data_IF_019372002729
#
_entry.id   IF_019372002729
#
_cell.length_a   1.000
_cell.length_b   1.000
_cell.length_c   1.000
_cell.angle_alpha   90.00
_cell.angle_beta   90.00
_cell.angle_gamma   90.00
#
_symmetry.space_group_name_H-M   'P 1'
#
loop_
_entity.id
_entity.type
_entity.pdbx_description
1 polymer ?
#
# COMPACT_ATOMS: atom_id res chain seq x y z
N UNK A 1 15.65 -6.34 -22.95
CA UNK A 1 14.85 -7.29 -22.09
C UNK A 1 15.22 -6.69 -20.95
N UNK A 2 13.50 -6.96 -20.09
CA UNK A 2 13.58 -6.49 -18.91
C UNK A 2 12.91 -7.34 -17.89
N UNK A 3 13.81 -7.27 -16.76
CA UNK A 3 13.52 -8.12 -15.47
C UNK A 3 12.70 -7.31 -14.46
N UNK A 4 11.63 -7.22 -13.98
CA UNK A 4 10.75 -6.73 -13.23
C UNK A 4 11.25 -5.34 -13.72
N UNK A 5 11.49 -4.62 -12.55
CA UNK A 5 11.34 -3.09 -13.15
C UNK A 5 12.65 -2.64 -13.54
N UNK A 6 13.94 -3.57 -14.16
CA UNK A 6 15.19 -3.49 -14.20
C UNK A 6 15.20 -3.31 -15.15
N UNK A 7 16.10 -3.11 -16.45
CA UNK A 7 16.24 -2.64 -18.20
C UNK A 7 17.66 -3.99 -17.94
N UNK A 8 17.61 -4.70 -18.66
CA UNK A 8 18.90 -5.67 -19.46
C UNK A 8 19.14 -5.09 -21.02
N UNK A 9 20.85 -4.83 -21.08
CA UNK A 9 20.95 -3.96 -22.38
C UNK A 9 21.97 -5.07 -22.82
N UNK A 10 22.25 -5.18 -24.15
CA UNK A 10 23.64 -6.25 -24.49
C UNK A 10 24.37 -4.94 -24.44
N UNK A 11 25.73 -5.48 -24.14
CA UNK A 11 27.14 -4.51 -24.01
C UNK A 11 27.86 -5.13 -24.55
N UNK A 12 28.28 -5.29 -26.29
CA UNK A 12 29.29 -5.80 -26.64
C UNK A 12 28.98 -7.34 -26.36
N UNK A 13 29.43 -8.19 -26.03
CA UNK A 13 29.30 -9.60 -26.03
C UNK A 13 28.79 -9.99 -24.63
N UNK A 14 28.41 -9.34 -23.62
CA UNK A 14 27.44 -9.80 -22.12
C UNK A 14 26.27 -8.55 -22.05
N UNK A 15 25.38 -9.23 -21.40
CA UNK A 15 24.48 -8.55 -20.79
C UNK A 15 24.44 -7.83 -19.82
N UNK A 16 23.87 -6.22 -19.80
CA UNK A 16 24.45 -5.71 -18.84
C UNK A 16 23.03 -5.44 -17.90
N UNK A 17 22.54 -5.74 -17.28
CA UNK A 17 21.03 -5.30 -16.23
C UNK A 17 21.16 -3.79 -14.80
N UNK A 18 20.24 -2.89 -15.36
CA UNK A 18 19.90 -2.24 -14.22
C UNK A 18 20.25 -3.25 -12.70
N UNK A 19 20.32 -2.47 -11.26
CA UNK A 19 20.00 -2.58 -10.30
C UNK A 19 19.49 -2.14 -9.13
N UNK A 20 18.36 -1.74 -9.70
CA UNK A 20 17.71 -1.18 -8.77
C UNK A 20 16.23 -1.80 -7.78
N UNK A 21 16.54 -1.60 -6.55
CA UNK A 21 15.29 -2.00 -5.79
C UNK A 21 13.91 -1.85 -6.58
N UNK A 22 13.08 -2.80 -7.06
CA UNK A 22 11.66 -2.70 -7.66
C UNK A 22 10.75 -2.53 -6.41
N UNK A 23 9.66 -2.23 -6.42
CA UNK A 23 8.67 -1.54 -5.89
C UNK A 23 7.65 -2.94 -5.12
N UNK A 24 7.91 -4.08 -5.49
CA UNK A 24 7.51 -5.51 -5.63
C UNK A 24 8.56 -6.35 -5.79
N UNK A 25 9.33 -7.12 -4.68
CA UNK A 25 10.66 -8.15 -5.43
C UNK A 25 9.67 -9.56 -4.43
N UNK A 26 9.69 -10.42 -5.54
CA UNK A 26 9.63 -11.75 -5.34
C UNK A 26 10.46 -12.24 -4.28
N UNK A 27 11.39 -12.06 -3.81
CA UNK A 27 11.99 -12.65 -2.63
C UNK A 27 11.28 -11.94 -1.15
N UNK A 28 10.97 -11.41 -1.67
CA UNK A 28 10.42 -9.96 -0.27
C UNK A 28 8.85 -10.71 -0.40
N UNK A 29 8.29 -10.73 -1.08
CA UNK A 29 7.06 -11.66 -1.30
C UNK A 29 6.81 -13.16 -0.55
N UNK A 30 8.09 -13.70 -1.35
CA UNK A 30 8.04 -15.02 -0.81
C UNK A 30 8.61 -15.41 1.07
N UNK A 31 9.44 -14.01 1.58
CA UNK A 31 9.35 -14.20 2.86
C UNK A 31 8.71 -13.87 3.77
N UNK A 32 7.54 -12.79 3.11
CA UNK A 32 6.61 -12.98 4.08
C UNK A 32 5.36 -14.06 3.88
N UNK A 33 5.60 -14.61 3.09
CA UNK A 33 4.38 -15.47 2.94
C UNK A 33 5.07 -16.87 3.70
N UNK A 34 6.30 -16.64 3.32
CA UNK A 34 6.78 -18.16 4.67
C UNK A 34 6.12 -18.08 6.41
N UNK A 35 5.48 -16.69 6.71
CA UNK A 35 5.18 -16.68 7.83
C UNK A 35 3.60 -15.82 8.08
N UNK A 36 3.09 -15.95 7.11
CA UNK A 36 1.59 -15.50 6.42
C UNK A 36 0.82 -16.01 8.04
N UNK A 37 0.89 -17.30 8.28
CA UNK A 37 -0.31 -17.10 9.56
C UNK A 37 -0.01 -16.03 10.77
N UNK A 38 1.63 -16.05 10.86
CA UNK A 38 2.25 -14.81 12.16
C UNK A 38 1.18 -13.49 11.86
N UNK A 39 0.80 -13.35 10.44
CA UNK A 39 0.86 -11.91 9.81
C UNK A 39 -0.46 -12.00 9.44
N UNK A 40 -0.91 -12.42 9.77
CA UNK A 40 -2.70 -12.56 9.41
C UNK A 40 -2.86 -12.11 7.53
N UNK A 41 -1.84 -11.81 7.23
CA UNK A 41 -2.24 -11.53 5.31
C UNK A 41 -0.85 -12.12 4.98
N UNK A 42 -0.94 -11.94 3.25
CA UNK A 42 -0.11 -12.63 1.99
C UNK A 42 0.13 -11.64 1.12
N UNK A 43 1.51 -11.37 1.08
CA UNK A 43 1.82 -10.53 -0.24
C UNK A 43 1.67 -11.37 -1.57
N UNK A 44 1.49 -10.74 -2.39
CA UNK A 44 0.49 -11.01 -3.65
C UNK A 44 1.40 -9.91 -4.67
N UNK A 45 2.15 -10.05 -5.55
CA UNK A 45 2.03 -9.49 -7.27
C UNK A 45 0.63 -8.81 -7.81
N UNK A 46 1.07 -7.49 -7.20
CA UNK A 46 -0.01 -6.48 -7.74
C UNK A 46 0.11 -5.44 -8.91
N UNK A 47 -0.12 -6.42 -9.84
CA UNK A 47 0.40 -5.72 -11.56
C UNK A 47 0.60 -4.24 -11.67
N UNK A 48 -0.65 -3.12 -10.44
CA UNK A 48 -0.29 -2.03 -10.66
C UNK A 48 1.14 -1.65 -10.73
N UNK A 49 2.18 -2.00 -9.47
CA UNK A 49 3.32 -1.94 -8.63
C UNK A 49 4.45 -2.79 -9.64
N UNK A 50 3.70 -3.45 -10.02
CA UNK A 50 4.80 -4.68 -10.68
C UNK A 50 5.75 -3.82 -11.82
N UNK A 51 6.77 -4.23 -11.92
CA UNK A 51 7.57 -3.46 -12.73
C UNK A 51 8.44 -1.65 -12.82
N UNK A 52 7.86 -1.27 -11.47
CA UNK A 52 8.10 0.08 -10.86
C UNK A 52 9.60 0.08 -10.38
N UNK A 53 10.30 0.77 -10.11
CA UNK A 53 11.31 0.90 -9.09
C UNK A 53 10.92 1.94 -7.87
N UNK A 54 11.24 1.09 -6.65
CA UNK A 54 10.98 1.52 -5.18
C UNK A 54 10.78 2.98 -4.85
N UNK A 55 11.91 3.67 -5.60
CA UNK A 55 12.35 5.24 -5.65
C UNK A 55 11.16 5.48 -5.68
N UNK A 56 10.03 5.03 -7.35
CA UNK A 56 8.72 5.90 -7.76
C UNK A 56 7.76 6.09 -6.46
N UNK A 57 7.90 4.76 -5.83
CA UNK A 57 6.98 4.57 -4.67
C UNK A 57 7.12 5.32 -3.44
N UNK A 58 8.38 5.89 -3.26
CA UNK A 58 8.05 6.30 -1.70
C UNK A 58 8.37 7.83 -2.09
N UNK A 59 8.48 8.82 -3.36
CA UNK A 59 8.36 9.90 -4.05
C UNK A 59 6.99 10.38 -4.16
N UNK A 60 5.73 9.41 -5.13
CA UNK A 60 5.36 10.03 -5.56
C UNK A 60 3.46 8.97 -4.97
N UNK A 61 3.77 8.15 -3.65
CA UNK A 61 2.29 7.01 -3.53
C UNK A 61 2.56 7.23 -2.01
N UNK A 62 3.10 7.80 -0.81
CA UNK A 62 3.42 8.03 0.47
C UNK A 62 2.81 9.50 0.64
N UNK A 63 1.58 10.06 -0.33
CA UNK A 63 0.97 11.67 -0.21
C UNK A 63 0.02 12.02 1.20
N UNK A 64 0.35 11.34 1.93
CA UNK A 64 -0.12 11.90 3.51
C UNK A 64 0.81 13.22 3.87
N UNK A 65 0.10 13.98 3.34
CA UNK A 65 0.72 15.64 3.22
C UNK A 65 0.58 15.74 4.98
N UNK A 66 1.74 16.74 5.58
CA UNK A 66 1.17 16.65 7.16
C UNK A 66 -0.47 17.89 7.27
N UNK A 67 -0.87 17.80 7.89
CA UNK A 67 -2.44 18.46 8.57
C UNK A 67 -1.61 20.02 8.64
N UNK A 68 -2.66 20.81 8.46
CA UNK A 68 -2.22 22.32 8.69
C UNK A 68 -2.36 22.29 10.95
N UNK A 69 -1.48 23.18 11.43
CA UNK A 69 -1.29 23.48 12.59
C UNK A 69 -2.78 23.68 13.25
N UNK A 70 -3.77 23.66 12.67
CA UNK A 70 -4.88 24.05 13.36
C UNK A 70 -5.53 22.73 13.62
N UNK A 71 -5.14 21.92 12.41
CA UNK A 71 -5.83 20.43 12.29
C UNK A 71 -5.09 19.57 13.45
N UNK A 72 -3.72 19.53 13.53
CA UNK A 72 -3.17 19.02 14.82
C UNK A 72 -3.52 19.61 15.53
N UNK A 73 -4.41 20.69 16.36
CA UNK A 73 -4.61 21.13 17.58
C UNK A 73 -6.12 20.84 17.68
N UNK A 74 -6.83 20.03 16.82
CA UNK A 74 -7.91 19.47 17.17
C UNK A 74 -8.05 17.95 17.89
N UNK A 75 -8.53 18.39 19.01
CA UNK A 75 -8.97 17.13 20.37
C UNK A 75 -10.28 16.30 19.75
N UNK A 76 -9.85 14.91 19.98
CA UNK A 76 -11.37 14.03 19.85
C UNK A 76 -12.46 14.69 20.86
N UNK A 77 -13.63 14.74 20.00
CA UNK A 77 -14.82 15.07 20.66
C UNK A 77 -15.31 13.96 22.33
N UNK A 78 -15.45 13.88 23.23
CA UNK A 78 -15.65 12.63 23.99
C UNK A 78 -16.72 12.04 24.27
N UNK A 79 -17.02 11.75 23.18
CA UNK A 79 -18.28 11.01 23.13
C UNK A 79 -18.44 9.71 24.16
N UNK A 80 -19.29 9.56 25.09
CA UNK A 80 -19.40 7.92 25.53
C UNK A 80 -20.69 7.62 25.35
N UNK A 81 -20.03 6.90 24.14
CA UNK A 81 -20.79 5.65 22.98
C UNK A 81 -21.57 4.83 23.85
N UNK A 82 -22.78 4.25 23.82
CA UNK A 82 -23.04 3.09 24.14
C UNK A 82 -22.75 1.91 23.23
N UNK A 83 -21.80 1.56 24.25
CA UNK A 83 -21.12 0.22 23.51
C UNK A 83 -21.68 -0.76 22.87
N UNK A 84 -23.27 -1.35 23.40
CA UNK A 84 -24.40 -1.89 22.86
C UNK A 84 -24.77 -1.75 21.28
N UNK A 85 -24.82 -0.25 21.20
CA UNK A 85 -25.05 0.34 19.37
C UNK A 85 -23.88 -0.07 18.66
N UNK A 86 -22.51 -0.50 19.17
CA UNK A 86 -21.51 -0.29 18.32
C UNK A 86 -21.48 -1.59 17.64
N UNK A 87 -21.40 -1.90 16.06
CA UNK A 87 -22.02 -3.02 15.49
C UNK A 87 -20.40 -3.96 15.64
N UNK A 88 -20.54 -5.11 15.90
CA UNK A 88 -19.40 -6.34 15.50
C UNK A 88 -18.69 -5.91 14.28
N UNK A 89 -19.29 -5.46 13.05
CA UNK A 89 -18.98 -5.54 11.62
C UNK A 89 -19.54 -4.26 11.37
N UNK A 90 -18.60 -3.27 10.62
CA UNK A 90 -19.09 -1.96 9.61
C UNK A 90 -18.64 -1.75 8.55
N UNK A 91 -18.96 -1.27 7.54
CA UNK A 91 -18.80 -0.92 6.13
C UNK A 91 -19.22 0.10 6.25
N UNK A 92 -18.84 1.27 5.89
CA UNK A 92 -19.56 2.67 5.49
C UNK A 92 -20.12 2.48 4.39
N UNK A 93 -19.82 1.57 3.20
CA UNK A 93 -19.99 1.68 1.94
C UNK A 93 -21.70 1.01 1.84
N UNK A 94 -21.93 0.23 2.92
CA UNK A 94 -23.21 -0.22 3.20
C UNK A 94 -24.14 0.13 3.86
N UNK A 95 -24.07 1.51 4.17
CA UNK A 95 -24.48 2.37 5.05
C UNK A 95 -25.58 3.12 4.48
N UNK A 96 -26.80 2.51 4.00
CA UNK A 96 -27.89 3.17 3.38
C UNK A 96 -27.78 4.87 3.34
N UNK A 97 -27.69 5.56 4.78
CA UNK A 97 -27.91 6.98 4.58
C UNK A 97 -26.52 7.22 3.96
N UNK A 98 -25.73 6.65 3.99
CA UNK A 98 -24.68 7.46 3.06
C UNK A 98 -24.25 6.55 1.55
N UNK A 99 -25.28 6.24 1.55
CA UNK A 99 -25.28 6.04 -0.32
C UNK A 99 -24.99 7.06 -1.28
N UNK A 100 -23.54 7.35 -1.98
CA UNK A 100 -23.53 7.90 -2.51
C UNK A 100 -22.50 9.21 -1.88
N UNK A 101 -22.26 9.40 -0.57
CA UNK A 101 -21.38 9.83 -0.06
C UNK A 101 -20.23 8.96 -0.01
N UNK A 102 -19.96 8.34 0.38
CA UNK A 102 -18.84 6.74 0.25
C UNK A 102 -17.99 6.72 -1.12
N UNK A 103 -17.13 6.72 -1.40
CA UNK A 103 -16.19 6.74 -2.52
C UNK A 103 -14.87 6.56 -2.21
N UNK A 104 -14.28 5.90 -3.31
CA UNK A 104 -13.12 4.99 -3.10
C UNK A 104 -11.81 5.28 -4.16
#
# INVERSE_FOLDING_TARGET
>A
YKVNCNICKCVGNYVRCENDRCMMEEKVMESVNLRQRHYGWRATNYSKFWGRKAQEGLVLRTGSLNPEVLSMKMHPISLRPDVSRIPRQFDARNKRDWQGLVSG
#
